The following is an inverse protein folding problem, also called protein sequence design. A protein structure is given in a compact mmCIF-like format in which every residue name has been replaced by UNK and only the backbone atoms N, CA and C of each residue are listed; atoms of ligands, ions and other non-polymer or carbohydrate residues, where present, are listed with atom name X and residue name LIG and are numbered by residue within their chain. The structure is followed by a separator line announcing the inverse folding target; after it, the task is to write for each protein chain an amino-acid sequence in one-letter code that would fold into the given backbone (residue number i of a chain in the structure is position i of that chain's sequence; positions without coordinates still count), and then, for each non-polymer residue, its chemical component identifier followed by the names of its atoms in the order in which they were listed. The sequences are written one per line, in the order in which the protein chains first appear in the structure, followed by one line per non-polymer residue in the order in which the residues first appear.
data_IF_419232243549
#
_entry.id   IF_419232243549
#
_cell.length_a   1.000
_cell.length_b   1.000
_cell.length_c   1.000
_cell.angle_alpha   90.00
_cell.angle_beta   90.00
_cell.angle_gamma   90.00
#
_symmetry.space_group_name_H-M   'P 1'
#
loop_
_entity.id
_entity.type
_entity.pdbx_description
1 polymer ?
#
# COMPACT_ATOMS: atom_id res chain seq x y z
N UNK A 1 -10.46 6.76 -23.12
CA UNK A 1 -10.66 7.29 -22.05
C UNK A 1 -12.29 7.19 -22.04
N UNK A 2 -12.86 6.51 -20.78
CA UNK A 2 -14.37 6.03 -20.94
C UNK A 2 -14.84 7.69 -19.95
N UNK A 3 -16.07 7.49 -20.56
CA UNK A 3 -17.01 8.96 -19.61
C UNK A 3 -16.97 8.93 -18.31
N UNK A 4 -16.36 7.86 -17.64
CA UNK A 4 -16.57 7.61 -16.06
C UNK A 4 -14.89 8.17 -15.61
N UNK A 5 -14.39 8.16 -16.42
CA UNK A 5 -12.73 8.62 -16.04
C UNK A 5 -12.11 10.19 -15.47
N UNK A 6 -11.23 9.80 -15.02
CA UNK A 6 -10.75 11.53 -14.98
C UNK A 6 -9.20 11.39 -15.00
N UNK A 7 -8.36 12.40 -14.83
CA UNK A 7 -7.03 12.40 -14.55
C UNK A 7 -6.82 13.31 -13.33
N UNK A 8 -6.28 12.76 -12.62
CA UNK A 8 -5.86 13.52 -11.48
C UNK A 8 -4.35 13.57 -11.66
N UNK A 9 -3.38 14.73 -10.59
CA UNK A 9 -1.84 15.01 -10.54
C UNK A 9 -1.86 13.64 -8.95
N UNK A 10 -0.62 12.89 -9.47
CA UNK A 10 -0.20 12.19 -8.07
C UNK A 10 0.21 13.34 -7.03
N UNK A 11 -0.20 13.35 -5.85
CA UNK A 11 0.66 14.43 -4.52
C UNK A 11 1.57 14.28 -4.48
N UNK A 12 2.11 14.91 -4.26
CA UNK A 12 3.65 14.99 -4.17
C UNK A 12 4.67 15.04 -5.29
N UNK A 13 3.89 14.95 -7.01
CA UNK A 13 4.57 14.28 -7.79
C UNK A 13 4.27 15.07 -9.14
N UNK A 14 5.08 15.00 -10.12
CA UNK A 14 4.21 15.93 -11.79
C UNK A 14 3.34 14.57 -12.47
N UNK A 15 3.49 13.39 -11.27
CA UNK A 15 2.97 12.26 -12.51
C UNK A 15 1.32 12.45 -12.55
N UNK A 16 0.34 11.59 -13.09
CA UNK A 16 -0.84 11.40 -13.44
C UNK A 16 -1.47 10.56 -13.43
N UNK A 17 -2.40 10.00 -12.77
CA UNK A 17 -3.06 9.20 -12.76
C UNK A 17 -4.57 8.80 -13.11
N UNK A 18 -5.25 7.93 -13.54
CA UNK A 18 -6.24 7.81 -14.04
C UNK A 18 -7.12 6.98 -13.16
N UNK A 19 -8.42 7.46 -12.93
CA UNK A 19 -9.49 7.60 -12.08
C UNK A 19 -10.85 7.38 -12.23
N UNK A 20 -11.09 6.32 -12.08
CA UNK A 20 -12.54 5.98 -12.01
C UNK A 20 -13.39 7.07 -10.80
N UNK A 21 -14.90 7.92 -11.51
CA UNK A 21 -15.56 9.11 -10.58
C UNK A 21 -16.48 8.18 -9.90
N UNK A 22 -16.98 6.72 -10.45
CA UNK A 22 -18.02 6.09 -9.54
C UNK A 22 -17.29 4.88 -9.21
N UNK A 23 -16.11 4.47 -8.72
CA UNK A 23 -15.14 3.89 -7.89
C UNK A 23 -14.65 4.36 -7.01
N UNK A 24 -14.27 3.19 -6.29
CA UNK A 24 -13.22 3.99 -5.31
C UNK A 24 -11.99 4.43 -5.68
N UNK A 25 -11.51 5.81 -5.52
CA UNK A 25 -10.12 6.87 -5.66
C UNK A 25 -9.44 5.95 -4.38
N UNK A 26 -8.14 6.05 -4.77
CA UNK A 26 -7.16 5.70 -3.76
C UNK A 26 -7.28 7.20 -2.31
N UNK A 27 -7.15 6.24 -1.31
CA UNK A 27 -7.02 6.80 -0.04
C UNK A 27 -5.79 7.38 0.40
N UNK A 28 -6.15 8.43 1.32
CA UNK A 28 -5.13 9.35 2.14
C UNK A 28 -4.13 8.22 2.81
N UNK A 29 -4.08 6.80 3.05
CA UNK A 29 -3.73 5.80 3.35
C UNK A 29 -2.30 5.66 2.83
N UNK A 30 -2.58 5.09 1.13
CA UNK A 30 -1.77 4.63 0.24
C UNK A 30 -0.45 5.86 -0.17
N UNK A 31 -1.07 7.56 0.60
CA UNK A 31 -0.17 8.55 0.14
C UNK A 31 0.98 8.57 1.76
N UNK A 32 0.38 7.92 2.59
CA UNK A 32 1.24 8.19 4.29
C UNK A 32 2.01 6.73 4.05
N UNK A 33 1.36 5.48 3.21
CA UNK A 33 2.51 4.52 3.36
C UNK A 33 3.80 4.52 2.16
N UNK A 34 3.33 5.37 1.03
CA UNK A 34 4.32 5.95 0.24
C UNK A 34 5.43 6.69 0.75
N UNK A 35 5.32 7.74 1.84
CA UNK A 35 6.12 8.41 1.85
C UNK A 35 6.47 8.27 3.15
N UNK A 36 6.08 6.67 4.25
CA UNK A 36 6.77 6.34 5.13
C UNK A 36 7.82 5.07 4.66
N UNK A 37 7.06 4.23 3.48
CA UNK A 37 8.05 3.07 3.07
C UNK A 37 9.49 3.92 2.62
N UNK A 38 10.99 3.31 2.49
CA UNK A 38 11.49 3.46 2.18
C UNK A 38 12.42 2.38 1.26
N UNK A 39 11.50 1.97 0.14
CA UNK A 39 11.62 1.04 -1.29
C UNK A 39 13.13 1.01 -1.60
N UNK A 40 13.69 -0.26 -1.48
CA UNK A 40 14.65 -0.03 -2.53
C UNK A 40 14.74 -1.36 -3.82
N UNK A 41 15.61 -1.53 -4.61
CA UNK A 41 15.69 -2.50 -5.56
C UNK A 41 14.27 -3.22 -6.31
N UNK A 42 14.41 -4.36 -6.03
CA UNK A 42 13.23 -4.43 -6.40
C UNK A 42 12.31 -4.99 -5.84
N UNK A 43 10.99 -4.00 -6.27
CA UNK A 43 9.78 -3.47 -5.37
C UNK A 43 8.78 -4.19 -5.94
N UNK A 44 7.52 -5.00 -5.10
CA UNK A 44 6.46 -5.52 -5.55
C UNK A 44 5.27 -4.72 -4.51
N UNK A 45 4.18 -3.82 -5.07
CA UNK A 45 3.05 -3.30 -4.40
C UNK A 45 1.76 -4.30 -4.74
N UNK A 46 1.60 -5.11 -3.66
CA UNK A 46 0.35 -6.25 -3.54
C UNK A 46 -0.85 -5.66 -3.37
N UNK A 47 -1.65 -6.02 -4.03
CA UNK A 47 -2.75 -5.07 -4.13
C UNK A 47 -2.67 -3.44 -5.01
N UNK A 48 -2.24 -3.50 -5.66
CA UNK A 48 -1.58 -2.18 -6.24
C UNK A 48 -3.20 -0.84 -6.53
N UNK A 49 -3.86 -1.43 -6.93
CA UNK A 49 -5.53 -0.51 -7.18
C UNK A 49 -5.21 -0.18 -8.53
N UNK A 50 -5.53 1.42 -8.58
CA UNK A 50 -5.10 2.40 -9.20
C UNK A 50 -3.50 2.52 -9.48
N UNK A 51 -2.85 2.01 -8.99
CA UNK A 51 -0.84 2.14 -9.41
C UNK A 51 -0.57 3.66 -8.07
N UNK A 52 -1.51 4.48 -7.64
CA UNK A 52 -0.86 5.19 -6.41
C UNK A 52 0.06 5.34 -5.89
N UNK A 53 0.74 3.97 -5.69
CA UNK A 53 1.92 4.12 -4.41
C UNK A 53 3.12 3.22 -5.75
N UNK A 54 2.82 3.13 -6.58
CA UNK A 54 3.87 2.53 -7.71
C UNK A 54 4.35 4.11 -8.44
N UNK A 55 3.83 5.47 -8.34
CA UNK A 55 3.55 6.17 -9.21
C UNK A 55 3.92 7.43 -7.78
N UNK A 56 3.91 6.85 -7.15
CA UNK A 56 5.08 7.79 -5.87
C UNK A 56 5.96 7.81 -5.44
N UNK A 57 6.57 6.41 -5.74
CA UNK A 57 7.48 5.51 -4.95
C UNK A 57 8.83 5.44 -6.50
N UNK A 58 8.07 5.76 -7.49
CA UNK A 58 9.19 5.66 -8.48
C UNK A 58 10.16 6.25 -8.70
N UNK A 59 10.59 7.59 -8.16
CA UNK A 59 11.53 8.20 -8.16
C UNK A 59 12.31 8.48 -7.24
N UNK A 60 11.81 7.69 -5.96
CA UNK A 60 12.86 6.88 -4.56
C UNK A 60 14.21 6.33 -4.93
N UNK A 61 15.00 7.16 -4.76
CA UNK A 61 16.49 6.54 -5.12
C UNK A 61 16.80 5.27 -5.02
N UNK A 62 17.42 4.33 -5.44
CA UNK A 62 17.23 2.62 -5.53
C UNK A 62 16.65 2.10 -5.94
N UNK A 63 15.41 2.32 -6.40
CA UNK A 63 14.82 1.45 -6.98
C UNK A 63 14.89 0.88 -8.21
N UNK A 64 14.81 -0.18 -9.00
CA UNK A 64 15.01 -0.82 -9.97
C UNK A 64 14.28 -1.01 -10.80
N UNK A 65 12.97 -1.88 -10.46
CA UNK A 65 11.75 -1.75 -10.94
C UNK A 65 10.39 -2.18 -9.64
N UNK A 66 9.45 -1.91 -10.46
CA UNK A 66 8.14 -2.05 -9.33
C UNK A 66 7.66 -3.12 -9.85
N UNK A 67 6.72 -3.84 -9.28
CA UNK A 67 5.70 -4.18 -9.67
C UNK A 67 4.62 -4.58 -8.68
N UNK A 68 3.44 -4.00 -9.95
CA UNK A 68 2.29 -3.74 -9.10
C UNK A 68 1.53 -4.88 -9.34
N UNK A 69 0.42 -5.37 -8.28
CA UNK A 69 -0.08 -6.35 -8.10
C UNK A 69 -1.73 -6.16 -8.14
N UNK A 70 -2.66 -6.80 -9.00
CA UNK A 70 -3.93 -6.31 -8.92
C UNK A 70 -4.45 -7.53 -9.56
N UNK A 71 -6.00 -8.06 -9.17
CA UNK A 71 -6.60 -9.05 -9.00
C UNK A 71 -7.80 -8.80 -9.88
N UNK A 72 -8.12 -7.44 -10.06
CA UNK A 72 -9.40 -6.95 -11.04
C UNK A 72 -8.87 -6.25 -12.07
N UNK A 73 -9.04 -6.76 -13.07
CA UNK A 73 -8.51 -6.58 -14.68
C UNK A 73 -8.63 -5.55 -15.00
N UNK A 74 -9.99 -4.88 -14.62
CA UNK A 74 -10.45 -3.45 -15.44
C UNK A 74 -9.86 -2.15 -14.54
N UNK A 75 -9.29 -2.72 -13.24
CA UNK A 75 -8.42 -2.06 -12.35
C UNK A 75 -6.92 -1.56 -12.55
N UNK A 76 -6.75 -2.67 -12.96
CA UNK A 76 -5.17 -3.80 -13.55
C UNK A 76 -4.74 -2.66 -14.62
N UNK A 77 -5.75 -2.62 -15.71
CA UNK A 77 -5.85 -2.18 -16.90
C UNK A 77 -5.91 -0.83 -16.68
N UNK A 78 -6.50 -0.07 -15.97
CA UNK A 78 -6.46 1.55 -15.67
C UNK A 78 -5.12 1.87 -15.47
N UNK A 79 -4.64 1.18 -14.44
CA UNK A 79 -3.28 1.44 -13.50
C UNK A 79 -2.31 1.66 -14.71
N UNK A 80 -2.46 0.36 -15.80
CA UNK A 80 -1.52 0.10 -16.50
C UNK A 80 -1.24 1.70 -17.55
N UNK A 81 -2.57 2.25 -18.11
CA UNK A 81 -2.42 3.03 -18.80
C UNK A 81 -2.15 4.40 -18.09
N UNK A 82 -2.35 4.43 -16.28
CA UNK A 82 -1.71 5.25 -16.02
C UNK A 82 -0.25 5.28 -16.10
N UNK A 83 0.93 4.44 -16.22
CA UNK A 83 2.04 4.24 -15.98
C UNK A 83 2.24 4.57 -17.49
N UNK A 84 1.40 4.05 -18.76
CA UNK A 84 1.93 4.13 -20.08
C UNK A 84 1.61 6.02 -20.45
N UNK A 85 0.89 6.43 -19.45
CA UNK A 85 0.69 8.31 -19.89
C UNK A 85 1.66 8.57 -19.41
N UNK A 86 2.45 8.38 -18.49
CA UNK A 86 3.31 9.13 -17.68
C UNK A 86 5.15 8.41 -18.06
N UNK A 87 4.73 7.43 -19.25
CA UNK A 87 6.13 6.75 -19.90
C UNK A 87 7.81 6.48 -18.85
N UNK A 88 6.79 5.57 -17.90
CA UNK A 88 7.26 4.98 -17.03
C UNK A 88 7.20 2.97 -17.05
N UNK A 89 7.13 2.66 -18.12
CA UNK A 89 6.90 1.50 -18.65
C UNK A 89 8.32 0.54 -18.11
N UNK A 90 9.21 1.55 -18.41
CA UNK A 90 10.54 1.01 -17.64
C UNK A 90 11.29 0.57 -16.64
N UNK A 91 10.21 1.16 -15.89
CA UNK A 91 10.21 1.01 -14.44
C UNK A 91 9.17 0.09 -13.29
N UNK A 92 7.77 0.20 -13.89
CA UNK A 92 6.88 -0.14 -13.37
C UNK A 92 6.19 -0.92 -14.55
N UNK A 93 6.11 -2.00 -14.05
CA UNK A 93 4.87 -3.15 -14.63
C UNK A 93 3.92 -3.54 -13.87
N UNK A 94 2.32 -3.31 -13.96
CA UNK A 94 0.92 -3.82 -13.58
C UNK A 94 0.93 -5.19 -14.02
N UNK A 95 0.54 -5.89 -13.25
CA UNK A 95 0.48 -7.48 -13.69
C UNK A 95 -1.18 -7.68 -13.08
N UNK A 96 -2.19 -8.20 -13.98
CA UNK A 96 -3.45 -8.74 -13.41
C UNK A 96 -3.05 -9.85 -12.68
N UNK A 97 -3.36 -10.63 -11.89
CA UNK A 97 -3.05 -12.03 -11.10
C UNK A 97 -3.34 -11.96 -9.92
N UNK A 98 -3.98 -12.38 -8.77
CA UNK A 98 -3.94 -13.56 -7.93
C UNK A 98 -2.75 -13.72 -7.26
N UNK A 99 -2.27 -12.38 -5.98
CA UNK A 99 -1.12 -12.88 -5.28
C UNK A 99 -0.99 -13.99 -4.61
N UNK A 100 -1.65 -14.91 -4.55
CA UNK A 100 -1.10 -16.79 -4.13
C UNK A 100 -1.10 -17.28 -5.38
N UNK A 101 -1.15 -17.05 -6.38
CA UNK A 101 0.15 -17.61 -7.58
C UNK A 101 1.50 -17.12 -8.33
N UNK A 102 1.92 -15.88 -7.40
CA UNK A 102 3.00 -15.48 -7.82
C UNK A 102 3.74 -15.96 -7.18
N UNK A 103 3.84 -16.98 -6.53
CA UNK A 103 5.40 -18.50 -6.30
C UNK A 103 5.39 -18.90 -7.91
N UNK A 104 4.26 -19.26 -8.35
CA UNK A 104 4.18 -19.68 -9.80
C UNK A 104 4.97 -18.82 -10.92
N UNK A 105 4.82 -17.38 -10.72
CA UNK A 105 5.84 -16.62 -12.00
C UNK A 105 7.14 -16.26 -11.39
N UNK A 106 7.19 -15.59 -9.83
CA UNK A 106 8.43 -15.03 -9.30
C UNK A 106 9.38 -16.39 -8.29
N UNK A 107 10.73 -16.38 -8.93
CA UNK A 107 11.18 -17.43 -7.83
C UNK A 107 10.97 -16.67 -6.52
N UNK A 108 11.77 -17.56 -5.49
CA UNK A 108 11.80 -17.43 -3.95
C UNK A 108 12.74 -16.40 -3.50
N UNK A 109 12.64 -15.41 -2.85
CA UNK A 109 14.02 -14.49 -2.79
C UNK A 109 14.27 -13.76 -4.08
N UNK A 110 13.43 -12.80 -4.18
CA UNK A 110 13.84 -11.87 -5.66
C UNK A 110 13.66 -10.49 -5.34
N UNK A 111 12.90 -10.49 -4.27
CA UNK A 111 12.59 -8.53 -4.15
C UNK A 111 13.46 -8.57 -2.82
N UNK A 112 13.54 -7.31 -3.18
CA UNK A 112 13.99 -6.39 -1.85
C UNK A 112 13.27 -5.78 -1.08
N UNK A 113 12.30 -5.67 -1.55
CA UNK A 113 10.52 -4.58 -0.51
C UNK A 113 9.33 -5.22 -1.64
N UNK A 114 8.78 -5.21 0.03
CA UNK A 114 7.51 -5.36 -0.32
C UNK A 114 6.60 -4.18 0.08
N UNK A 115 5.63 -3.99 -0.79
CA UNK A 115 4.66 -2.70 0.05
C UNK A 115 2.94 -3.23 -0.26
N UNK A 116 2.42 -2.98 0.75
CA UNK A 116 0.69 -3.32 0.57
C UNK A 116 0.15 -2.28 1.31
N UNK A 117 -0.98 -1.45 0.49
CA UNK A 117 -1.93 -1.07 1.53
C UNK A 117 -3.43 -2.51 1.48
N UNK A 118 -3.41 -3.25 1.93
CA UNK A 118 -4.50 -4.07 1.93
C UNK A 118 -6.00 -3.85 2.47
N UNK A 119 -6.89 -4.26 2.07
CA UNK A 119 -8.42 -3.92 2.50
C UNK A 119 -8.53 -4.16 3.91
N UNK A 120 -9.30 -3.38 4.75
CA UNK A 120 -9.50 -3.14 6.15
C UNK A 120 -10.04 -4.18 7.01
N UNK A 121 -11.08 -4.82 6.17
CA UNK A 121 -12.87 -5.56 7.00
C UNK A 121 -11.95 -6.53 7.27
N UNK A 122 -13.08 -7.37 8.62
CA UNK A 122 -13.17 -8.28 8.94
C UNK A 122 -13.77 -9.38 8.59
N UNK A 123 -13.38 -10.34 7.81
CA UNK A 123 -14.18 -11.80 7.28
C UNK A 123 -15.34 -12.39 8.24
N UNK A 124 -15.36 -11.68 9.32
CA UNK A 124 -16.77 -11.48 9.61
C UNK A 124 -17.93 -10.53 9.85
N UNK A 125 -17.76 -9.01 8.99
CA UNK A 125 -18.61 -8.58 8.78
C UNK A 125 -18.89 -8.65 7.45
N UNK A 126 -18.97 -9.89 6.24
CA UNK A 126 -19.64 -10.03 5.36
C UNK A 126 -21.33 -9.77 5.07
N UNK A 127 -21.81 -10.35 6.48
CA UNK A 127 -22.80 -11.01 6.33
C UNK A 127 -24.02 -9.69 6.28
N UNK A 128 -23.78 -8.28 6.42
CA UNK A 128 -24.99 -7.83 6.81
C UNK A 128 -24.78 -6.68 5.88
N UNK A 129 -24.81 -6.67 4.31
CA UNK A 129 -25.68 -6.07 3.42
C UNK A 129 -25.37 -6.48 1.85
N UNK A 130 -26.14 -7.07 1.68
CA UNK A 130 -26.53 -7.96 0.45
C UNK A 130 -26.22 -7.32 -1.03
N UNK A 131 -26.39 -5.95 -1.42
CA UNK A 131 -26.82 -5.43 -2.38
C UNK A 131 -25.10 -4.12 -3.06
N UNK A 132 -24.79 -3.87 -1.86
CA UNK A 132 -23.57 -2.40 -2.41
C UNK A 132 -21.89 -3.42 -1.80
N UNK A 133 -22.38 -4.80 -0.73
CA UNK A 133 -21.23 -5.51 -0.88
C UNK A 133 -20.26 -6.37 -1.72
N UNK A 134 -21.28 -7.03 -2.95
CA UNK A 134 -21.27 -7.61 -3.61
C UNK A 134 -19.69 -7.45 -4.19
N UNK A 135 -19.11 -5.92 -4.61
CA UNK A 135 -17.57 -5.83 -4.86
C UNK A 135 -16.55 -5.87 -3.73
N UNK A 136 -16.61 -5.66 -2.77
CA UNK A 136 -15.96 -5.70 -1.64
C UNK A 136 -15.77 -6.89 -1.15
N UNK A 137 -16.90 -7.49 -0.69
CA UNK A 137 -16.83 -9.25 -0.43
C UNK A 137 -16.19 -9.96 -1.13
N UNK A 138 -16.21 -9.73 -2.55
CA UNK A 138 -15.50 -10.46 -3.41
C UNK A 138 -13.51 -10.44 -3.42
N UNK A 139 -13.40 -9.26 -2.62
CA UNK A 139 -12.16 -9.29 -2.89
C UNK A 139 -11.26 -9.47 -1.28
N UNK A 140 -12.21 -9.72 -0.21
CA UNK A 140 -11.72 -10.23 0.99
C UNK A 140 -11.82 -11.76 0.70
N UNK A 141 -12.27 -12.29 0.24
CA UNK A 141 -12.27 -13.51 -0.35
C UNK A 141 -11.20 -13.88 -0.69
N UNK A 142 -10.86 -13.31 -1.98
CA UNK A 142 -9.68 -12.92 -2.65
C UNK A 142 -8.35 -12.88 -1.66
N UNK A 143 -8.28 -12.33 -0.49
CA UNK A 143 -7.31 -12.41 -0.55
C UNK A 143 -7.07 -11.61 1.34
N UNK A 144 -6.76 -12.62 2.28
CA UNK A 144 -6.78 -12.53 3.36
C UNK A 144 -5.09 -11.45 3.83
N UNK A 145 -5.36 -11.08 5.42
CA UNK A 145 -3.94 -10.30 5.47
C UNK A 145 -2.66 -11.54 5.86
N UNK A 146 -3.15 -12.48 5.98
CA UNK A 146 -2.58 -13.70 6.56
C UNK A 146 -1.70 -14.11 4.90
N UNK A 147 -2.25 -13.95 3.81
CA UNK A 147 -2.30 -14.46 2.11
C UNK A 147 -0.82 -13.28 1.85
N UNK A 148 -1.35 -12.22 2.37
CA UNK A 148 0.13 -11.06 2.08
C UNK A 148 1.45 -10.99 3.04
N UNK A 149 1.05 -11.97 3.95
CA UNK A 149 2.32 -11.72 4.95
C UNK A 149 3.14 -13.09 4.15
N UNK A 150 2.50 -14.30 4.16
CA UNK A 150 2.79 -15.64 3.30
C UNK A 150 3.58 -15.22 2.29
N UNK A 151 2.97 -14.91 1.26
CA UNK A 151 3.59 -14.23 0.17
C UNK A 151 4.89 -13.46 -0.12
N UNK A 152 4.70 -12.20 0.71
CA UNK A 152 6.00 -11.60 1.60
C UNK A 152 6.75 -12.22 1.66
N UNK A 153 6.76 -13.26 2.79
CA UNK A 153 7.91 -13.87 3.10
C UNK A 153 8.44 -14.80 2.26
N UNK A 154 8.13 -15.35 0.81
CA UNK A 154 8.20 -16.30 0.18
C UNK A 154 9.15 -15.43 -0.78
N UNK A 155 8.45 -14.36 -1.14
CA UNK A 155 9.18 -13.16 -2.34
C UNK A 155 10.28 -12.47 -1.79
N UNK A 156 10.39 -11.91 -0.44
CA UNK A 156 11.52 -10.95 -0.18
C UNK A 156 12.70 -11.87 0.16
N UNK A 157 13.83 -11.10 -0.15
CA UNK A 157 14.87 -11.42 0.01
C UNK A 157 15.14 -11.35 1.64
N UNK A 158 16.40 -11.97 2.23
CA UNK A 158 16.78 -11.94 3.55
C UNK A 158 16.83 -10.92 3.78
N UNK A 159 16.19 -10.02 5.10
CA UNK A 159 16.51 -8.96 5.19
C UNK A 159 15.94 -7.71 4.68
N UNK A 160 15.21 -8.39 3.66
CA UNK A 160 14.39 -7.45 2.59
C UNK A 160 13.08 -7.24 3.40
N UNK A 161 12.32 -6.08 3.39
CA UNK A 161 11.75 -5.66 3.89
C UNK A 161 9.94 -5.05 3.54
N UNK A 162 9.06 -5.26 4.36
CA UNK A 162 8.17 -5.37 4.19
C UNK A 162 6.97 -4.05 4.54
N UNK A 163 6.29 -3.20 3.65
CA UNK A 163 5.40 -2.03 4.78
C UNK A 163 4.21 -2.01 4.45
N UNK A 164 3.53 -1.68 5.30
CA UNK A 164 2.42 -1.80 5.17
C UNK A 164 1.25 -0.97 6.32
N UNK A 165 0.04 -0.48 5.48
CA UNK A 165 -0.81 0.43 6.15
C UNK A 165 -1.77 -0.23 6.58
N UNK A 166 -2.40 -0.24 7.79
CA UNK A 166 -3.68 -0.52 8.47
C UNK A 166 -4.29 -0.18 9.17
N UNK A 167 -5.57 -0.63 9.93
CA UNK A 167 -6.16 0.11 11.29
C UNK A 167 -5.54 -0.50 12.68
N UNK A 168 -5.26 0.14 13.34
CA UNK A 168 -4.66 0.38 14.84
C UNK A 168 -5.34 -1.09 15.98
N UNK A 169 -6.66 -0.84 15.57
CA UNK A 169 -7.59 -2.32 16.48
C UNK A 169 -6.98 -3.81 16.12
N UNK A 170 -6.61 -3.43 14.92
CA UNK A 170 -5.90 -5.22 14.10
C UNK A 170 -4.22 -5.20 14.52
N UNK A 171 -3.69 -4.34 15.60
CA UNK A 171 -2.24 -4.11 15.69
C UNK A 171 -1.68 -5.80 16.03
N UNK A 172 -2.40 -6.01 17.09
CA UNK A 172 -2.08 -7.39 17.42
C UNK A 172 -2.01 -8.51 16.73
N UNK A 173 -3.22 -8.57 16.05
CA UNK A 173 -2.97 -9.83 14.92
C UNK A 173 -2.04 -9.39 13.91
N UNK A 174 -2.06 -8.45 13.63
CA UNK A 174 -0.84 -8.03 12.16
C UNK A 174 0.52 -8.41 13.01
N UNK A 175 1.04 -8.15 14.38
CA UNK A 175 2.22 -8.22 14.56
C UNK A 175 2.19 -10.08 15.02
N UNK A 176 1.56 -10.43 15.20
CA UNK A 176 1.75 -11.61 15.86
C UNK A 176 1.58 -12.36 13.86
N UNK A 177 0.93 -12.14 13.26
CA UNK A 177 0.90 -12.81 12.07
C UNK A 177 2.26 -12.80 10.80
N UNK A 178 2.93 -11.34 11.12
CA UNK A 178 4.12 -11.21 10.96
C UNK A 178 5.24 -12.13 11.52
N UNK A 179 5.37 -12.30 12.36
CA UNK A 179 6.30 -13.18 13.59
C UNK A 179 6.16 -14.24 13.24
N UNK A 180 4.75 -14.60 13.09
CA UNK A 180 4.44 -16.30 12.55
C UNK A 180 5.41 -17.13 11.65
N UNK A 181 5.22 -15.97 10.44
CA UNK A 181 5.96 -15.96 9.20
C UNK A 181 7.37 -15.41 8.95
N UNK A 182 7.72 -15.55 9.95
CA UNK A 182 9.25 -14.72 9.95
C UNK A 182 9.51 -13.63 9.49
N UNK A 183 8.90 -12.55 9.34
CA UNK A 183 8.97 -10.96 9.02
C UNK A 183 8.56 -10.07 10.57
N UNK A 184 10.17 -9.94 11.01
CA UNK A 184 9.90 -9.23 12.05
C UNK A 184 9.37 -7.64 12.26
N UNK A 185 8.62 -7.91 12.62
CA UNK A 185 8.19 -5.73 12.94
C UNK A 185 9.70 -5.06 13.79
N UNK A 186 9.11 -4.12 12.71
CA UNK A 186 11.00 -3.37 13.11
C UNK A 186 10.34 -1.56 13.74
N UNK A 187 9.23 -1.06 12.94
CA UNK A 187 8.83 -0.04 12.70
C UNK A 187 7.48 0.35 13.05
N UNK A 188 6.94 0.87 13.90
CA UNK A 188 5.88 1.66 13.90
C UNK A 188 5.58 2.81 13.63
N UNK A 189 5.09 3.56 13.42
CA UNK A 189 3.93 4.64 13.12
C UNK A 189 2.67 5.12 12.91
N UNK A 190 2.37 5.70 14.77
CA UNK A 190 0.45 5.99 13.96
C UNK A 190 0.58 7.05 13.05
N UNK A 191 -0.96 7.00 12.61
CA UNK A 191 -1.32 8.42 12.17
C UNK A 191 -2.85 8.78 12.89
N UNK A 192 -2.85 9.99 13.37
CA UNK A 192 -3.53 11.03 14.37
C UNK A 192 -4.35 11.85 13.46
N UNK A 193 -5.26 12.35 13.43
CA UNK A 193 -6.26 13.24 13.09
C UNK A 193 -5.66 14.57 13.20
N UNK A 194 -5.76 14.15 14.78
CA UNK A 194 -4.97 15.70 15.49
C UNK A 194 -4.61 15.05 16.98
N UNK A 195 -3.74 15.95 17.26
CA UNK A 195 -2.91 15.40 18.12
C UNK A 195 -3.49 14.87 20.16
N UNK A 196 -4.89 15.37 20.08
CA UNK A 196 -5.73 14.97 21.15
C UNK A 196 -6.36 14.00 20.74
N UNK A 197 -6.52 13.20 19.41
CA UNK A 197 -7.40 12.29 18.77
C UNK A 197 -6.97 10.63 18.81
N UNK A 198 -7.43 9.84 18.56
CA UNK A 198 -7.00 8.46 18.37
C UNK A 198 -6.58 7.86 17.93
N UNK A 199 -5.50 7.45 17.64
CA UNK A 199 -4.64 7.15 16.10
C UNK A 199 -5.61 5.73 14.85
N UNK A 200 -6.41 6.46 14.03
CA UNK A 200 -6.84 5.78 12.89
C UNK A 200 -6.24 5.06 11.94
N UNK A 201 -4.63 4.82 11.40
CA UNK A 201 -4.09 4.21 10.55
C UNK A 201 -2.63 3.69 11.82
N UNK A 202 -2.21 3.23 11.41
CA UNK A 202 -0.85 2.41 11.93
C UNK A 202 0.29 2.21 10.58
N UNK A 203 1.40 2.92 10.11
CA UNK A 203 1.87 1.85 9.42
C UNK A 203 2.51 1.45 9.61
N UNK A 204 3.49 0.31 9.55
CA UNK A 204 4.58 -0.91 9.56
C UNK A 204 5.35 -1.04 9.05
N UNK A 205 6.72 -1.04 9.62
CA UNK A 205 7.77 -2.00 8.79
C UNK A 205 8.21 -3.22 9.07
N UNK A 206 8.21 -4.48 8.53
CA UNK A 206 9.02 -5.19 8.62
C UNK A 206 10.19 -6.10 8.00
N UNK A 207 10.67 -6.77 8.81
CA UNK A 207 11.96 -7.09 7.93
C UNK A 207 12.29 -8.99 8.00
N UNK A 208 12.12 -9.37 6.76
CA UNK A 208 12.12 -10.76 6.60
C UNK A 208 13.53 -10.94 7.54
N UNK A 209 13.57 -12.31 8.76
CA UNK A 209 14.33 -12.93 9.43
C UNK A 209 15.44 -12.09 10.24
N UNK A 210 14.34 -10.68 10.84
CA UNK A 210 15.12 -9.43 11.58
C UNK A 210 15.23 -10.02 12.89
N UNK A 211 16.21 -9.58 13.86
CA UNK A 211 16.18 -10.10 15.08
C UNK A 211 15.06 -8.87 15.60
N UNK A 212 14.57 -9.35 16.72
CA UNK A 212 13.75 -8.37 17.80
C UNK A 212 14.50 -6.70 18.00
N UNK A 213 13.32 -6.40 17.98
CA UNK A 213 13.90 -4.95 18.07
C UNK A 213 12.75 -3.84 17.38
N UNK A 214 11.75 -4.04 18.03
CA UNK A 214 10.42 -3.03 17.34
C UNK A 214 10.74 -1.35 18.10
N UNK A 215 10.52 -0.66 17.20
CA UNK A 215 10.82 0.85 17.77
C UNK A 215 9.65 1.57 17.00
N UNK A 216 9.26 2.79 17.30
CA UNK A 216 8.43 3.60 16.90
C UNK A 216 9.04 5.24 17.10
N UNK A 217 8.30 5.66 15.58
CA UNK A 217 7.98 7.00 15.23
C UNK A 217 7.20 7.91 15.93
N UNK A 218 7.91 8.83 16.03
CA UNK A 218 6.14 10.28 16.24
C UNK A 218 5.65 9.73 15.58
N UNK A 219 3.88 9.76 16.39
CA UNK A 219 3.04 9.98 15.00
C UNK A 219 2.76 10.74 13.88
N UNK A 220 2.29 10.27 13.03
CA UNK A 220 2.08 11.61 12.42
C UNK A 220 0.70 12.13 12.34
N UNK A 221 0.62 13.38 12.83
CA UNK A 221 -0.24 14.44 13.14
C UNK A 221 -1.12 14.84 11.63
N UNK A 222 -2.45 14.51 11.26
CA UNK A 222 -2.39 15.08 10.23
C UNK A 222 -3.30 16.70 10.33
N UNK A 223 -3.94 17.21 11.31
CA UNK A 223 -4.69 18.67 11.17
C UNK A 223 -3.74 19.13 12.59
N UNK A 224 -4.05 20.48 12.39
CA UNK A 224 -3.28 21.11 13.52
C UNK A 224 -4.41 21.49 14.16
N UNK A 225 -4.48 22.38 15.51
CA UNK A 225 -5.74 22.34 16.55
C UNK A 225 -6.92 23.51 15.71
N UNK A 226 -6.61 24.25 14.85
CA UNK A 226 -7.10 25.14 13.79
C UNK A 226 -8.00 24.61 12.32
N UNK A 227 -8.16 23.21 12.07
CA UNK A 227 -8.40 22.32 11.38
C UNK A 227 -7.20 22.12 9.83
N UNK A 228 -6.71 22.90 9.68
CA UNK A 228 -4.92 23.27 9.22
C UNK A 228 -4.45 22.26 8.55
N UNK A 229 -3.59 21.77 7.86
CA UNK A 229 -2.65 20.53 7.78
C UNK A 229 -1.72 21.02 8.56
N UNK A 230 -1.03 19.53 8.95
CA UNK A 230 0.34 19.89 9.56
C UNK A 230 1.52 20.14 8.20
N UNK A 231 2.41 20.88 8.66
CA UNK A 231 3.87 20.75 8.19
C UNK A 231 3.94 19.79 7.26
N UNK A 232 4.14 19.02 8.22
CA UNK A 232 4.63 17.28 7.53
C UNK A 232 3.25 16.76 6.46
N UNK A 233 2.35 17.27 6.94
CA UNK A 233 1.10 16.70 5.81
C UNK A 233 1.36 17.73 4.47
N UNK A 234 2.00 18.87 4.15
CA UNK A 234 2.02 19.73 3.13
C UNK A 234 3.13 19.23 2.35
N UNK A 235 4.39 18.93 3.23
CA UNK A 235 5.70 18.21 2.36
C UNK A 235 5.25 16.77 1.71
N UNK A 236 4.33 16.20 2.91
CA UNK A 236 4.13 14.78 2.17
C UNK A 236 3.17 14.83 0.29
N UNK A 237 2.62 15.97 0.87
CA UNK A 237 1.20 16.49 -0.47
C UNK A 237 2.47 17.12 -1.42
N UNK A 238 3.43 17.53 -1.40
CA UNK A 238 4.13 18.68 -2.00
C UNK A 238 3.30 20.00 -2.40
N UNK A 239 2.42 20.28 -1.63
CA UNK A 239 1.70 21.78 -1.09
C UNK A 239 2.59 22.85 -0.32
N UNK A 240 2.49 24.12 -1.31
CA UNK A 240 3.25 25.13 -0.57
C UNK A 240 2.19 25.60 0.17
N UNK A 241 2.44 25.84 1.80
CA UNK A 241 1.38 26.71 2.78
C UNK A 241 1.04 27.84 2.32
#
# INVERSE_FOLDING_TARGET
MDNNERIDIVPGTDYKIIQNKEKFSYGTDAIFLSDFGKPKGMVMDLGTGSGIIPLRIVGKKGIQMIYGIEIQEDVAQRAQRSIELNKLQDKIEIIHMNLKDLPNKFKKASFDTIISNPPYMKSECAIINKEQNFAISRHEIACTFEDIIMVSNYLLKPQGKVYIVHRPDRLTDILYTMRQYKIEPKYIRFVQPKIDKKPNLILIEGSKGGKPDLKFYNPLIVYNNDGTYTEEIYRIYGMDR
#
